data_IF_722533097696
#
_entry.id   IF_722533097696
#
_cell.length_a   1.000
_cell.length_b   1.000
_cell.length_c   1.000
_cell.angle_alpha   90.00
_cell.angle_beta   90.00
_cell.angle_gamma   90.00
#
_symmetry.space_group_name_H-M   'P 1'
#
loop_
_entity.id
_entity.type
_entity.pdbx_description
1 polymer ?
#
# COMPACT_ATOMS: atom_id res chain seq x y z
N UNK A 1 -15.01 17.16 21.05
CA UNK A 1 -14.68 16.42 19.77
C UNK A 1 -14.54 17.39 18.93
N UNK A 2 -13.25 17.37 17.91
CA UNK A 2 -13.93 18.36 17.04
C UNK A 2 -13.55 17.47 15.56
N UNK A 3 -15.29 18.07 15.05
CA UNK A 3 -15.31 17.88 13.39
C UNK A 3 -15.01 18.38 12.55
N UNK A 4 -14.55 17.97 11.28
CA UNK A 4 -14.01 18.71 10.29
C UNK A 4 -14.77 18.51 9.24
N UNK A 5 -16.08 19.22 8.91
CA UNK A 5 -17.45 18.44 8.36
C UNK A 5 -17.07 18.93 6.52
N UNK A 6 -15.79 19.93 6.04
CA UNK A 6 -15.34 20.24 4.54
C UNK A 6 -14.30 19.36 4.63
N UNK A 7 -13.65 18.76 5.22
CA UNK A 7 -12.43 17.98 5.57
C UNK A 7 -12.18 16.83 3.95
N UNK A 8 -11.59 17.29 2.98
CA UNK A 8 -11.65 16.28 2.04
C UNK A 8 -10.51 15.55 1.95
N UNK A 9 -9.27 16.49 2.10
CA UNK A 9 -7.44 15.85 1.57
C UNK A 9 -7.02 15.73 3.47
N UNK A 10 -6.69 14.75 3.72
CA UNK A 10 -6.04 14.93 5.14
C UNK A 10 -4.77 14.17 4.67
N UNK A 11 -3.62 15.20 5.44
CA UNK A 11 -2.23 14.81 5.31
C UNK A 11 -1.62 14.86 6.29
N UNK A 12 -0.25 14.04 6.98
CA UNK A 12 -0.63 13.33 8.48
C UNK A 12 0.85 12.81 8.41
N UNK A 13 1.95 12.90 9.29
CA UNK A 13 2.97 12.30 9.19
C UNK A 13 2.93 10.98 9.32
N UNK A 14 3.33 10.29 8.98
CA UNK A 14 3.33 8.99 9.46
C UNK A 14 3.65 8.28 11.14
N UNK A 15 4.08 9.25 11.88
CA UNK A 15 4.30 8.69 13.54
C UNK A 15 3.19 9.24 14.10
N UNK A 16 1.73 9.43 13.64
CA UNK A 16 1.04 10.30 13.91
C UNK A 16 -0.16 9.73 13.84
N UNK A 17 -0.33 7.98 13.89
CA UNK A 17 -1.29 6.97 13.19
C UNK A 17 -2.62 7.14 14.04
N UNK A 18 -2.40 7.81 15.77
CA UNK A 18 -3.08 7.54 16.52
C UNK A 18 -4.18 8.55 16.47
N UNK A 19 -3.33 10.10 16.17
CA UNK A 19 -4.21 11.30 15.97
C UNK A 19 -4.45 11.02 14.83
N UNK A 20 -4.15 10.49 13.56
CA UNK A 20 -4.84 10.34 12.85
C UNK A 20 -6.38 9.26 12.76
N UNK A 21 -6.34 8.48 13.49
CA UNK A 21 -7.24 7.27 13.59
C UNK A 21 -8.43 8.38 14.48
N UNK A 22 -8.50 9.05 15.32
CA UNK A 22 -9.39 10.18 16.05
C UNK A 22 -9.90 10.99 14.97
N UNK A 23 -8.95 11.42 14.35
CA UNK A 23 -9.51 12.58 12.99
C UNK A 23 -10.53 11.69 12.04
N UNK A 24 -10.24 10.70 11.70
CA UNK A 24 -10.92 10.09 10.93
C UNK A 24 -12.03 9.21 11.47
N UNK A 25 -12.26 8.91 12.54
CA UNK A 25 -13.32 8.44 13.03
C UNK A 25 -14.37 9.48 12.85
N UNK A 26 -13.78 10.97 13.32
CA UNK A 26 -14.52 11.96 13.33
C UNK A 26 -14.90 12.71 12.38
N UNK A 27 -14.43 12.60 10.83
CA UNK A 27 -14.40 13.56 9.64
C UNK A 27 -14.39 12.54 8.54
N UNK A 28 -14.24 11.13 8.46
CA UNK A 28 -13.73 10.29 7.94
C UNK A 28 -14.70 9.78 6.58
N UNK A 29 -16.27 10.84 6.70
CA UNK A 29 -17.29 9.94 5.86
C UNK A 29 -17.04 10.98 4.55
N UNK A 30 -16.37 12.10 4.87
CA UNK A 30 -16.09 13.20 3.42
C UNK A 30 -14.46 12.89 3.09
N UNK A 31 -13.65 12.00 3.87
CA UNK A 31 -12.42 12.39 3.03
C UNK A 31 -12.26 11.48 1.82
N UNK A 32 -11.99 12.18 0.86
CA UNK A 32 -10.93 11.48 -0.67
C UNK A 32 -9.84 11.40 -0.33
N UNK A 33 -8.92 11.92 0.54
CA UNK A 33 -7.69 11.53 0.14
C UNK A 33 -7.06 11.53 1.99
N UNK A 34 -6.34 10.80 2.01
CA UNK A 34 -5.56 10.50 3.48
C UNK A 34 -3.91 9.61 2.96
N UNK A 35 -3.45 10.85 3.16
CA UNK A 35 -1.51 11.03 2.73
C UNK A 35 -0.68 10.77 4.17
N UNK A 36 0.03 9.96 3.94
CA UNK A 36 1.24 9.95 5.24
C UNK A 36 2.20 10.54 4.99
N UNK A 37 2.87 11.23 5.16
CA UNK A 37 4.18 12.27 4.78
C UNK A 37 5.14 11.33 4.64
N UNK A 38 6.30 11.29 3.77
CA UNK A 38 7.49 10.64 4.06
C UNK A 38 8.65 11.10 4.97
N UNK A 39 9.01 9.82 5.73
CA UNK A 39 9.76 10.45 6.67
C UNK A 39 10.73 9.06 6.63
N UNK A 40 12.23 9.18 7.03
CA UNK A 40 13.02 8.06 7.29
C UNK A 40 12.69 7.22 8.48
N UNK A 41 12.03 6.08 8.35
CA UNK A 41 11.80 4.86 9.20
C UNK A 41 12.41 4.77 10.29
N UNK A 42 12.64 6.15 11.45
CA UNK A 42 13.14 5.54 12.83
C UNK A 42 12.78 4.42 14.19
N UNK A 43 13.91 3.52 14.61
CA UNK A 43 13.63 2.43 14.76
C UNK A 43 12.73 2.87 16.30
N UNK A 44 12.33 3.52 16.51
CA UNK A 44 11.73 3.26 17.97
C UNK A 44 10.36 4.42 17.69
N UNK A 45 8.99 3.67 17.53
CA UNK A 45 7.82 4.44 17.41
C UNK A 45 7.21 2.86 18.10
N UNK A 46 7.04 3.84 19.80
CA UNK A 46 6.00 3.73 20.49
C UNK A 46 4.38 3.01 20.09
N UNK A 47 4.10 1.80 20.41
CA UNK A 47 2.92 1.19 19.80
C UNK A 47 2.36 1.02 18.51
N UNK A 48 3.33 0.96 17.53
CA UNK A 48 3.48 0.99 15.94
C UNK A 48 2.24 0.24 15.34
N UNK A 49 3.10 -1.15 15.53
CA UNK A 49 1.57 -2.34 15.64
C UNK A 49 0.20 -1.99 16.06
N UNK A 50 -0.02 -1.49 17.24
CA UNK A 50 -1.11 -1.39 17.54
C UNK A 50 -2.23 -0.06 16.86
N UNK A 51 -1.25 0.92 16.53
CA UNK A 51 -1.45 2.74 16.21
C UNK A 51 -2.48 2.07 14.75
N UNK A 52 -1.21 1.52 13.53
CA UNK A 52 -1.24 0.98 12.24
C UNK A 52 -2.37 0.21 12.30
N UNK A 53 -2.64 -0.56 13.29
CA UNK A 53 -3.89 -1.67 12.94
C UNK A 53 -5.02 -0.66 13.12
N UNK A 54 -5.27 0.15 14.50
CA UNK A 54 -6.64 1.12 14.38
C UNK A 54 -6.49 1.92 13.28
N UNK A 55 -5.78 2.35 12.87
CA UNK A 55 -5.31 3.49 12.14
C UNK A 55 -6.31 2.77 10.86
N UNK A 56 -5.80 1.46 10.16
CA UNK A 56 -6.80 0.31 8.94
C UNK A 56 -7.87 0.63 9.33
N UNK A 57 -8.50 -0.09 10.79
CA UNK A 57 -9.61 -0.41 11.19
C UNK A 57 -10.57 0.98 10.98
N UNK A 58 -10.09 2.06 11.58
CA UNK A 58 -10.86 3.16 11.51
C UNK A 58 -10.61 3.58 9.95
N UNK A 59 -10.40 3.49 8.91
CA UNK A 59 -10.31 3.13 7.71
C UNK A 59 -11.58 2.94 7.03
N UNK A 60 -11.38 1.80 7.33
CA UNK A 60 -12.88 1.14 6.35
C UNK A 60 -14.31 0.79 7.05
N UNK A 61 -13.66 1.40 8.71
CA UNK A 61 -15.25 2.08 9.28
C UNK A 61 -15.57 2.71 8.58
N UNK A 62 -15.15 4.14 8.78
CA UNK A 62 -15.45 5.60 8.57
C UNK A 62 -15.29 6.18 7.30
N UNK A 63 -14.56 5.45 6.32
CA UNK A 63 -14.24 6.43 4.93
C UNK A 63 -14.46 5.37 3.34
N UNK A 64 -15.70 4.64 3.67
CA UNK A 64 -16.06 4.12 2.71
C UNK A 64 -15.74 4.57 1.42
N UNK A 65 -15.88 6.28 0.86
CA UNK A 65 -15.45 7.03 -0.48
C UNK A 65 -14.41 6.99 -0.71
N UNK A 66 -13.27 6.46 0.27
CA UNK A 66 -11.88 7.28 0.03
C UNK A 66 -11.26 6.75 -1.16
N UNK A 67 -10.95 7.59 -1.98
CA UNK A 67 -10.29 7.68 -3.69
C UNK A 67 -8.41 7.45 -3.24
N UNK A 68 -7.56 8.05 -2.82
CA UNK A 68 -6.54 8.26 -2.60
C UNK A 68 -6.13 7.88 -1.04
N UNK A 69 -5.81 6.36 -0.89
CA UNK A 69 -4.39 5.97 0.39
C UNK A 69 -3.47 5.88 0.31
N UNK A 70 -2.80 6.32 1.71
CA UNK A 70 -1.67 5.64 2.00
C UNK A 70 -1.32 4.57 3.51
N UNK A 71 -1.42 3.70 3.10
CA UNK A 71 -1.30 2.52 4.90
C UNK A 71 0.41 2.43 5.09
N UNK A 72 0.64 2.42 6.18
CA UNK A 72 2.37 1.92 6.55
C UNK A 72 1.54 1.15 7.70
N UNK A 73 2.21 -0.39 7.25
CA UNK A 73 1.49 -1.26 8.59
C UNK A 73 2.97 -2.39 9.22
N UNK A 74 2.80 -3.40 9.86
CA UNK A 74 3.41 -4.37 10.23
C UNK A 74 3.33 -5.17 9.19
N UNK A 75 3.88 -6.65 8.84
CA UNK A 75 3.66 -7.68 8.29
C UNK A 75 3.11 -8.08 9.09
N UNK A 76 1.65 -8.20 9.52
CA UNK A 76 1.21 -9.25 10.60
C UNK A 76 -0.17 -9.83 9.89
N UNK A 77 -0.66 -11.53 10.54
CA UNK A 77 -1.87 -11.59 9.76
C UNK A 77 -2.82 -10.34 10.20
N UNK A 78 -3.15 -10.04 11.19
CA UNK A 78 -4.29 -9.16 11.72
C UNK A 78 -4.27 -7.55 10.68
N UNK A 79 -3.25 -7.48 10.50
CA UNK A 79 -3.01 -6.05 9.34
C UNK A 79 -3.44 -6.62 8.15
N UNK A 80 -3.15 -7.97 7.61
CA UNK A 80 -3.54 -8.43 6.31
C UNK A 80 -4.80 -8.52 6.62
N UNK A 81 -5.36 -8.97 7.34
CA UNK A 81 -6.99 -9.07 7.29
C UNK A 81 -7.99 -7.82 7.32
N UNK A 82 -7.21 -6.83 8.02
CA UNK A 82 -8.14 -5.35 8.21
C UNK A 82 -7.83 -5.08 6.60
N UNK A 83 -6.27 -5.14 6.05
CA UNK A 83 -6.49 -4.69 4.91
C UNK A 83 -7.18 -5.12 3.96
N UNK A 84 -7.78 -6.01 3.71
CA UNK A 84 -8.67 -7.11 2.89
C UNK A 84 -9.95 -6.85 3.15
N UNK A 85 -10.36 -6.58 4.39
CA UNK A 85 -11.37 -5.95 4.41
C UNK A 85 -11.41 -4.44 4.32
N UNK A 86 -10.55 -3.58 4.68
CA UNK A 86 -10.67 -2.28 3.69
C UNK A 86 -10.81 -1.97 2.33
N UNK A 87 -10.11 -3.13 1.82
CA UNK A 87 -10.30 -3.00 0.16
C UNK A 87 -11.97 -3.26 -0.48
N UNK A 88 -12.46 -4.08 0.03
CA UNK A 88 -13.43 -4.81 0.39
C UNK A 88 -14.82 -3.65 0.06
N UNK A 89 -14.55 -2.79 1.53
CA UNK A 89 -15.66 -1.93 1.36
C UNK A 89 -15.25 -0.48 0.98
N UNK A 90 -13.91 -0.01 0.66
CA UNK A 90 -13.25 0.99 -0.08
C UNK A 90 -13.32 1.32 -1.54
N UNK A 91 -14.83 0.66 -2.38
CA UNK A 91 -15.15 1.13 -3.48
C UNK A 91 -14.60 2.05 -4.75
N UNK A 92 -13.75 3.24 -3.67
CA UNK A 92 -13.81 4.53 -4.86
C UNK A 92 -12.30 4.32 -5.00
N UNK A 93 -11.32 3.52 -4.24
CA UNK A 93 -10.14 3.34 -4.17
C UNK A 93 -9.47 4.10 -5.68
N UNK A 94 -9.06 4.87 -5.97
CA UNK A 94 -8.24 5.13 -7.17
C UNK A 94 -6.54 5.00 -7.24
N UNK A 95 -6.07 5.65 -6.04
CA UNK A 95 -4.84 4.73 -6.01
C UNK A 95 -4.62 4.55 -4.31
N UNK A 96 -3.76 3.23 -4.16
CA UNK A 96 -3.27 3.18 -3.32
C UNK A 96 -1.65 2.92 -2.47
N UNK A 97 -1.21 3.41 -1.75
CA UNK A 97 0.26 2.95 -1.68
C UNK A 97 0.12 2.41 -0.32
N UNK A 98 1.07 1.14 -0.34
CA UNK A 98 1.16 0.35 0.59
C UNK A 98 2.90 0.44 1.15
N UNK A 99 3.28 0.91 2.71
CA UNK A 99 4.35 0.25 2.91
C UNK A 99 4.21 -0.87 4.19
N UNK A 100 4.68 -1.46 3.77
CA UNK A 100 5.34 -2.68 5.13
C UNK A 100 6.86 -1.81 5.85
N UNK A 101 6.51 -1.74 6.99
CA UNK A 101 7.11 -1.73 7.56
C UNK A 101 7.67 -3.11 9.10
N UNK A 102 8.23 -3.54 8.95
CA UNK A 102 9.11 -5.20 9.57
C UNK A 102 9.66 -4.28 10.80
N UNK A 103 9.28 -4.58 11.79
CA UNK A 103 9.70 -4.10 13.68
C UNK A 103 10.16 -4.79 14.30
N UNK A 104 10.66 -6.10 13.55
CA UNK A 104 11.80 -7.38 13.80
C UNK A 104 13.11 -6.71 13.34
N UNK A 105 13.59 -6.44 14.93
CA UNK A 105 15.21 -6.65 14.67
C UNK A 105 15.44 -8.51 14.25
N UNK A 106 15.58 -8.33 13.07
CA UNK A 106 16.51 -10.12 12.55
C UNK A 106 17.64 -10.32 12.30
N UNK A 107 18.94 -10.90 13.14
CA UNK A 107 20.15 -10.76 13.12
C UNK A 107 20.68 -10.97 11.30
N UNK A 108 19.57 -11.92 10.66
CA UNK A 108 20.33 -12.38 9.20
C UNK A 108 20.12 -11.63 8.43
N UNK A 109 20.48 -11.08 7.07
CA UNK A 109 19.86 -10.23 5.69
C UNK A 109 19.55 -11.60 4.98
N UNK A 110 19.82 -13.04 4.86
CA UNK A 110 19.17 -13.99 4.78
C UNK A 110 17.55 -13.98 5.09
N UNK A 111 17.11 -13.79 6.02
CA UNK A 111 16.04 -14.75 6.96
C UNK A 111 14.91 -13.20 6.15
N UNK A 112 15.63 -11.67 6.53
CA UNK A 112 15.18 -10.79 5.76
C UNK A 112 14.67 -10.69 4.71
N UNK A 113 15.32 -11.28 3.46
CA UNK A 113 14.44 -11.77 2.19
C UNK A 113 13.81 -12.32 2.00
N UNK A 114 14.02 -13.59 2.37
CA UNK A 114 12.95 -14.14 2.69
C UNK A 114 11.62 -13.87 3.26
N UNK A 115 11.56 -13.65 4.19
CA UNK A 115 10.53 -12.86 5.20
C UNK A 115 9.59 -11.70 4.55
N UNK A 116 10.75 -10.92 3.33
CA UNK A 116 9.69 -9.78 2.52
C UNK A 116 9.20 -10.36 1.14
N UNK A 117 9.52 -11.34 0.98
CA UNK A 117 8.87 -12.15 -0.30
C UNK A 117 7.61 -12.94 0.25
N UNK A 118 7.84 -13.37 1.25
CA UNK A 118 6.46 -13.71 2.07
C UNK A 118 5.34 -12.76 2.32
N UNK A 119 5.98 -11.57 2.31
CA UNK A 119 5.04 -10.71 2.93
C UNK A 119 4.67 -9.85 2.18
N UNK A 120 5.17 -10.17 0.69
CA UNK A 120 4.55 -9.46 -0.80
C UNK A 120 3.68 -10.17 -0.74
N UNK A 121 4.12 -11.69 -1.47
CA UNK A 121 3.35 -12.58 -1.78
C UNK A 121 1.80 -12.86 -0.77
N UNK A 122 1.84 -13.09 0.14
CA UNK A 122 0.29 -12.18 1.09
C UNK A 122 -0.10 -11.07 0.45
N UNK A 123 0.67 -9.90 0.50
CA UNK A 123 -0.04 -8.92 -0.10
C UNK A 123 -0.75 -9.14 -1.44
N UNK A 124 0.14 -9.41 -2.11
CA UNK A 124 -0.50 -9.53 -3.61
C UNK A 124 -1.62 -10.28 -3.81
N UNK A 125 -1.80 -11.44 -2.85
CA UNK A 125 -3.09 -12.63 -2.88
C UNK A 125 -4.49 -11.38 -2.32
N UNK A 126 -3.94 -10.82 -1.15
CA UNK A 126 -4.91 -9.73 -0.86
C UNK A 126 -5.82 -9.10 -1.76
N UNK A 127 -4.73 -8.65 -2.22
CA UNK A 127 -4.72 -7.50 -3.80
C UNK A 127 -5.88 -8.31 -5.11
N UNK A 128 -5.27 -9.49 -5.63
CA UNK A 128 -6.05 -10.39 -6.40
C UNK A 128 -6.97 -10.78 -5.68
N UNK A 129 -7.55 -11.13 -4.46
CA UNK A 129 -8.46 -11.33 -3.49
C UNK A 129 -9.99 -10.34 -3.82
N UNK A 130 -9.25 -9.39 -3.46
CA UNK A 130 -10.11 -7.56 -3.64
C UNK A 130 -10.40 -6.58 -4.38
N UNK A 131 -9.71 -7.62 -5.91
CA UNK A 131 -9.80 -6.96 -7.22
C UNK A 131 -11.44 -6.91 -7.50
N UNK A 132 -12.38 -7.08 -6.86
CA UNK A 132 -13.86 -6.54 -6.85
C UNK A 132 -14.37 -5.34 -6.80
N UNK A 133 -12.47 -4.32 -6.72
CA UNK A 133 -13.12 -2.25 -6.82
C UNK A 133 -12.32 -2.53 -8.43
N UNK A 134 -13.20 -1.99 -8.99
CA UNK A 134 -12.70 -1.92 -10.32
C UNK A 134 -12.57 -0.75 -10.57
N UNK A 135 -12.08 0.68 -9.67
CA UNK A 135 -11.98 2.14 -9.57
C UNK A 135 -10.17 2.08 -9.77
N UNK A 136 -9.54 1.14 -9.14
CA UNK A 136 -8.17 0.82 -8.58
C UNK A 136 -7.11 0.96 -10.02
N UNK A 137 -6.46 2.28 -9.89
CA UNK A 137 -5.96 2.61 -11.17
C UNK A 137 -4.36 2.64 -10.85
N UNK A 138 -3.68 3.08 -9.93
CA UNK A 138 -2.38 2.52 -9.09
C UNK A 138 -2.09 2.60 -7.69
N UNK A 139 -0.90 1.54 -7.91
CA UNK A 139 -0.80 0.89 -6.48
C UNK A 139 0.61 1.15 -6.42
N UNK A 140 1.12 1.58 -5.52
CA UNK A 140 2.42 2.02 -4.73
C UNK A 140 3.01 0.78 -3.80
N UNK A 141 4.10 0.66 -3.53
CA UNK A 141 4.64 -0.51 -2.66
C UNK A 141 5.88 0.28 -2.38
N UNK A 142 6.06 0.02 -0.92
CA UNK A 142 7.75 0.72 -0.50
C UNK A 142 8.15 -0.34 1.11
N UNK A 143 9.15 -0.01 1.22
CA UNK A 143 9.06 -0.80 2.42
C UNK A 143 9.52 -2.29 2.18
N UNK A 144 9.16 -3.21 3.17
CA UNK A 144 9.47 -4.56 2.79
C UNK A 144 8.52 -5.33 1.81
N UNK A 145 7.93 -4.45 0.76
CA UNK A 145 7.30 -5.00 -0.06
C UNK A 145 8.20 -5.85 -1.51
N UNK A 146 8.77 -7.02 -1.58
CA UNK A 146 9.41 -7.75 -2.36
C UNK A 146 8.39 -8.96 -3.08
N UNK A 147 8.56 -9.12 -3.82
CA UNK A 147 7.98 -10.30 -4.87
C UNK A 147 8.62 -10.98 -5.75
N UNK A 148 8.13 -12.34 -5.71
CA UNK A 148 9.13 -13.27 -6.45
C UNK A 148 8.54 -13.14 -8.03
N UNK A 149 8.99 -13.31 -8.79
CA UNK A 149 8.46 -13.84 -10.31
C UNK A 149 7.31 -13.81 -10.14
N UNK A 150 7.06 -15.35 -9.79
CA UNK A 150 6.23 -16.23 -10.17
C UNK A 150 5.00 -15.56 -9.58
N UNK A 151 4.94 -14.86 -8.12
CA UNK A 151 3.56 -14.17 -7.36
C UNK A 151 3.66 -13.02 -8.21
N UNK A 152 4.11 -11.98 -8.82
CA UNK A 152 4.11 -11.27 -9.35
C UNK A 152 3.29 -11.40 -10.80
N UNK A 153 4.04 -12.38 -11.25
CA UNK A 153 3.35 -13.21 -12.57
C UNK A 153 1.51 -13.56 -12.49
N UNK A 154 1.59 -14.36 -11.36
CA UNK A 154 -0.03 -14.46 -11.05
C UNK A 154 -0.77 -13.61 -10.72
N UNK A 155 -0.66 -12.38 -9.80
CA UNK A 155 -0.78 -10.89 -9.93
C UNK A 155 -1.17 -10.42 -11.20
N UNK A 156 -0.26 -10.46 -11.88
CA UNK A 156 -0.93 -9.84 -13.25
C UNK A 156 -1.91 -10.42 -14.29
N UNK A 157 -1.83 -11.93 -14.07
CA UNK A 157 -2.78 -12.36 -14.81
C UNK A 157 -4.41 -12.48 -14.42
N UNK A 158 -4.42 -12.48 -12.96
CA UNK A 158 -5.34 -12.02 -12.56
C UNK A 158 -5.90 -10.57 -12.06
N UNK A 159 -5.30 -9.77 -12.87
CA UNK A 159 -5.69 -8.34 -12.41
C UNK A 159 -6.21 -7.87 -14.34
N UNK A 160 -6.13 -8.69 -14.92
CA UNK A 160 -7.15 -9.17 -16.21
C UNK A 160 -8.10 -8.31 -16.70
N UNK A 161 -8.15 -7.50 -17.48
CA UNK A 161 -9.79 -7.09 -17.83
C UNK A 161 -9.63 -5.04 -17.66
N UNK A 162 -8.36 -4.77 -17.03
CA UNK A 162 -8.02 -3.52 -16.30
C UNK A 162 -6.88 -3.27 -16.47
N UNK A 163 -6.58 -1.94 -17.16
CA UNK A 163 -4.88 -1.33 -16.80
C UNK A 163 -4.33 -0.54 -15.22
N UNK A 164 -3.52 -1.18 -14.87
CA UNK A 164 -2.61 -0.86 -14.04
C UNK A 164 -1.59 -0.10 -13.87
N UNK A 165 -1.37 0.79 -13.27
CA UNK A 165 0.31 1.99 -12.67
C UNK A 165 0.45 0.99 -11.81
N UNK A 166 2.22 1.14 -11.96
CA UNK A 166 2.74 0.15 -10.28
C UNK A 166 3.96 1.15 -10.47
N UNK A 167 3.66 1.46 -8.97
CA UNK A 167 5.29 2.29 -8.40
C UNK A 167 6.05 1.32 -7.45
N UNK A 168 7.12 1.32 -7.38
CA UNK A 168 8.16 0.46 -6.34
C UNK A 168 9.27 1.27 -6.10
N UNK A 169 9.61 0.91 -4.77
CA UNK A 169 11.37 1.54 -4.49
C UNK A 169 12.05 0.77 -4.03
N UNK A 170 11.66 -0.45 -4.96
CA UNK A 170 12.84 -1.63 -4.71
C UNK A 170 13.49 -1.59 -6.18
N UNK A 171 14.22 -0.66 -6.06
CA UNK A 171 14.69 -0.66 -7.52
C UNK A 171 15.91 -1.84 -8.04
N UNK A 172 16.93 -2.34 -6.54
CA UNK A 172 17.39 -2.95 -7.47
C UNK A 172 17.06 -4.86 -8.16
N UNK A 173 15.63 -5.38 -7.35
CA UNK A 173 14.97 -5.77 -8.13
C UNK A 173 14.83 -6.57 -9.79
N UNK A 174 14.29 -4.99 -9.86
CA UNK A 174 13.37 -5.04 -11.23
C UNK A 174 14.48 -4.76 -12.19
N UNK A 175 15.62 -4.56 -11.97
CA UNK A 175 16.60 -4.04 -13.36
C UNK A 175 17.12 -5.55 -13.82
N UNK A 176 16.97 -6.85 -13.03
CA UNK A 176 17.02 -7.61 -13.35
C UNK A 176 16.02 -8.49 -14.75
N UNK A 177 16.60 -9.09 -15.78
CA UNK A 177 15.81 -9.05 -17.09
C UNK A 177 15.04 -10.06 -17.50
N UNK A 178 15.02 -11.19 -16.49
CA UNK A 178 13.66 -11.56 -16.38
C UNK A 178 12.16 -11.09 -15.54
N UNK A 179 12.51 -10.09 -14.55
CA UNK A 179 11.44 -8.89 -14.24
C UNK A 179 10.99 -8.45 -14.96
N UNK A 180 12.04 -7.54 -15.98
CA UNK A 180 12.30 -6.69 -17.40
C UNK A 180 11.00 -7.53 -18.33
N UNK A 181 11.89 -8.79 -18.88
CA UNK A 181 10.85 -9.29 -20.05
C UNK A 181 9.38 -9.89 -19.04
N UNK A 182 8.81 -10.45 -18.46
CA UNK A 182 7.67 -9.94 -17.20
C UNK A 182 6.97 -8.84 -17.51
N UNK A 183 7.43 -7.62 -17.24
CA UNK A 183 6.95 -6.59 -17.08
C UNK A 183 6.63 -6.00 -18.39
N UNK A 184 7.20 -6.20 -19.56
CA UNK A 184 7.00 -6.03 -20.72
C UNK A 184 6.38 -6.96 -21.52
N UNK A 185 6.01 -8.22 -21.21
CA UNK A 185 4.64 -8.93 -21.54
C UNK A 185 3.68 -8.43 -21.43
N UNK A 186 3.25 -7.83 -20.18
CA UNK A 186 2.67 -7.31 -19.32
C UNK A 186 1.87 -6.34 -19.69
N UNK A 187 2.86 -5.72 -20.13
CA UNK A 187 2.71 -3.88 -20.61
C UNK A 187 1.93 -3.95 -22.01
N UNK A 188 3.09 -4.73 -22.87
CA UNK A 188 2.50 -5.09 -24.64
C UNK A 188 1.04 -5.43 -23.94
N UNK A 189 0.49 -6.58 -23.27
CA UNK A 189 -0.98 -6.88 -23.13
C UNK A 189 -2.08 -5.97 -22.63
N UNK A 190 -0.95 -4.48 -22.38
CA UNK A 190 -2.12 -3.51 -21.79
C UNK A 190 -2.82 -3.73 -20.50
N UNK A 191 -2.07 -5.02 -19.55
CA UNK A 191 -2.49 -4.72 -18.39
C UNK A 191 -1.89 -3.65 -17.40
N UNK A 192 -0.47 -4.25 -17.55
CA UNK A 192 0.36 -2.75 -17.19
C UNK A 192 0.40 -1.75 -18.02
N UNK A 193 -0.09 -0.70 -17.54
CA UNK A 193 -0.61 0.94 -18.23
C UNK A 193 1.08 1.34 -17.99
N UNK A 194 1.89 1.39 -16.68
CA UNK A 194 3.35 1.47 -16.02
C UNK A 194 3.59 0.99 -15.43
N UNK A 195 4.99 0.83 -15.46
CA UNK A 195 5.69 -0.22 -13.80
C UNK A 195 7.01 0.86 -13.99
N UNK A 196 7.04 1.23 -12.88
CA UNK A 196 8.29 2.31 -12.19
C UNK A 196 9.04 2.05 -11.22
N UNK A 197 10.52 2.02 -10.97
CA UNK A 197 11.19 1.90 -10.37
C UNK A 197 11.62 3.54 -9.68
N UNK A 198 11.35 3.94 -8.37
CA UNK A 198 11.42 5.31 -8.00
C UNK A 198 12.35 5.30 -6.66
N UNK A 199 12.99 6.24 -6.02
CA UNK A 199 12.85 6.38 -4.36
C UNK A 199 12.26 6.94 -3.65
N UNK A 200 12.06 6.39 -2.48
CA UNK A 200 11.52 6.16 -1.53
C UNK A 200 10.30 6.98 -1.06
N UNK A 201 10.92 8.35 -1.40
CA UNK A 201 10.52 9.55 -1.22
C UNK A 201 9.61 9.98 -2.30
N UNK A 202 9.88 10.01 -3.93
CA UNK A 202 9.31 9.84 -4.89
C UNK A 202 8.07 8.71 -5.05
N UNK A 203 8.27 7.84 -4.92
CA UNK A 203 7.10 6.50 -4.35
C UNK A 203 6.04 6.74 -3.68
N UNK A 204 6.70 7.64 -2.43
CA UNK A 204 5.46 7.49 -0.75
C UNK A 204 4.56 9.29 -1.68
N UNK A 205 5.30 10.06 -2.20
CA UNK A 205 4.85 11.37 -2.71
C UNK A 205 3.47 10.89 -3.66
N UNK A 206 2.46 10.90 -3.23
CA UNK A 206 1.28 10.74 -4.13
C UNK A 206 0.64 11.77 -4.76
N UNK A 207 1.37 13.01 -4.94
CA UNK A 207 0.56 14.31 -4.97
C UNK A 207 1.58 14.33 -6.79
N UNK A 208 2.43 13.80 -7.11
CA UNK A 208 3.28 12.83 -8.14
C UNK A 208 2.34 12.41 -8.97
N UNK A 209 1.92 13.33 -10.04
CA UNK A 209 1.27 11.70 -11.27
C UNK A 209 1.74 11.26 -12.15
N UNK A 210 1.37 10.21 -12.89
CA UNK A 210 1.79 9.69 -13.73
C UNK A 210 0.94 9.38 -14.81
#
# INVERSE_FOLDING_TARGET
MCVYRDLEIFKINHYNLKAASIIIENSGERLKKILLEPYELLEDVDNFIEDSLIFIRNIHKNCPSIEYLSLIFSPSNEHFEEIEKLLKVCRNLKLLLLVIFDHTYEDSTYSYEEKNLKYGQELLKILINSTSNNNLKEIRFCGGCKFSLGALGEFFEKWEGRTLSIITSNYYIYEDEEYKELINKYKNNGIIKDFRCDTYTNVVNMDSKI
#
